data_IF_155703159382
#
_entry.id   IF_155703159382
#
_cell.length_a   1.000
_cell.length_b   1.000
_cell.length_c   1.000
_cell.angle_alpha   90.00
_cell.angle_beta   90.00
_cell.angle_gamma   90.00
#
_symmetry.space_group_name_H-M   'P 1'
#
loop_
_entity.id
_entity.type
_entity.pdbx_description
1 polymer ?
#
# COMPACT_ATOMS: atom_id res chain seq x y z
N UNK A 1 -21.69 -6.59 16.57
CA UNK A 1 -21.20 -7.74 15.95
C UNK A 1 -20.65 -7.35 14.95
N UNK A 2 -19.63 -6.42 14.52
CA UNK A 2 -18.82 -6.57 13.35
C UNK A 2 -18.40 -7.59 12.36
N UNK A 3 -19.47 -8.19 11.38
CA UNK A 3 -18.86 -8.99 10.87
C UNK A 3 -17.58 -8.86 10.02
N UNK A 4 -16.39 -9.71 10.76
CA UNK A 4 -14.97 -9.03 9.55
C UNK A 4 -14.94 -10.48 8.65
N UNK A 5 -15.28 -9.58 7.59
CA UNK A 5 -15.29 -10.56 6.12
C UNK A 5 -14.46 -11.21 5.80
N UNK A 6 -13.66 -11.77 5.59
CA UNK A 6 -12.07 -12.04 5.04
C UNK A 6 -11.91 -11.70 3.54
N UNK A 7 -11.02 -10.64 3.82
CA UNK A 7 -10.39 -10.03 2.81
C UNK A 7 -9.26 -10.75 2.36
N UNK A 8 -9.45 -11.93 1.18
CA UNK A 8 -8.53 -12.62 0.44
C UNK A 8 -7.37 -11.05 -0.19
N UNK A 9 -6.25 -11.09 0.53
CA UNK A 9 -5.26 -10.02 -0.13
C UNK A 9 -4.80 -10.65 -1.42
N UNK A 10 -4.68 -11.41 -2.26
CA UNK A 10 -3.93 -11.66 -2.83
C UNK A 10 -4.84 -11.20 -4.07
N UNK A 11 -6.38 -10.77 -4.14
CA UNK A 11 -7.34 -10.20 -4.36
C UNK A 11 -7.04 -8.79 -5.42
N UNK A 12 -6.99 -8.74 -6.29
CA UNK A 12 -6.88 -7.37 -6.70
C UNK A 12 -8.05 -6.14 -6.17
N UNK A 13 -7.55 -4.78 -6.47
CA UNK A 13 -8.96 -4.24 -5.42
C UNK A 13 -9.88 -3.67 -6.36
N UNK A 14 -9.66 -3.80 -7.84
CA UNK A 14 -10.70 -3.65 -8.74
C UNK A 14 -11.93 -4.37 -8.58
N UNK A 15 -11.57 -5.92 -8.21
CA UNK A 15 -12.24 -7.38 -8.20
C UNK A 15 -13.02 -7.09 -6.62
N UNK A 16 -13.15 -6.13 -5.85
CA UNK A 16 -13.37 -5.79 -4.34
C UNK A 16 -13.97 -4.42 -4.74
N UNK A 17 -14.36 -4.17 -6.03
CA UNK A 17 -15.27 -2.80 -6.63
C UNK A 17 -14.57 -1.70 -6.10
N UNK A 18 -13.55 -1.13 -6.20
CA UNK A 18 -12.38 -0.48 -5.52
C UNK A 18 -12.49 0.32 -7.00
N UNK A 19 -13.53 1.71 -7.02
CA UNK A 19 -12.74 2.66 -7.94
C UNK A 19 -12.19 3.88 -8.25
N UNK A 20 -11.78 4.70 -9.17
CA UNK A 20 -11.02 5.63 -8.92
C UNK A 20 -10.72 6.74 -7.64
N UNK A 21 -12.01 6.89 -7.28
CA UNK A 21 -11.90 8.29 -6.07
C UNK A 21 -11.60 6.59 -5.16
N UNK A 22 -11.99 5.54 -4.81
CA UNK A 22 -11.43 4.98 -3.42
C UNK A 22 -10.12 4.55 -3.50
N UNK A 23 -9.59 4.54 -4.72
CA UNK A 23 -8.28 3.66 -4.95
C UNK A 23 -7.32 5.27 -4.42
N UNK A 24 -8.20 6.67 -4.71
CA UNK A 24 -7.21 7.95 -4.49
C UNK A 24 -7.17 8.11 -3.41
N UNK A 25 -8.29 7.91 -2.42
CA UNK A 25 -8.43 7.90 -1.07
C UNK A 25 -7.28 6.92 -0.05
N UNK A 26 -7.51 5.72 -0.35
CA UNK A 26 -6.50 4.89 0.12
C UNK A 26 -5.00 5.09 -0.30
N UNK A 27 -4.74 5.51 -1.43
CA UNK A 27 -3.70 5.73 -1.90
C UNK A 27 -3.36 7.17 -0.74
N UNK A 28 -3.69 8.29 -0.77
CA UNK A 28 -3.63 9.20 0.22
C UNK A 28 -3.29 8.73 1.34
N UNK A 29 -4.63 7.93 2.05
CA UNK A 29 -4.38 7.48 3.76
C UNK A 29 -2.79 6.88 4.03
N UNK A 30 -2.48 5.75 3.21
CA UNK A 30 -1.25 5.02 3.21
C UNK A 30 -0.02 6.05 2.80
N UNK A 31 -0.13 6.97 1.51
CA UNK A 31 1.00 8.12 1.96
C UNK A 31 1.18 8.82 3.03
N UNK A 32 0.04 9.17 3.23
CA UNK A 32 -0.16 10.16 4.77
C UNK A 32 1.23 9.08 6.03
N UNK A 33 0.45 8.11 5.98
CA UNK A 33 0.66 6.98 7.36
C UNK A 33 1.92 6.82 7.33
N UNK A 34 2.81 6.90 6.04
CA UNK A 34 4.16 5.82 5.65
C UNK A 34 5.01 6.89 5.16
N UNK A 35 4.88 8.25 4.75
CA UNK A 35 5.01 8.91 4.05
C UNK A 35 5.76 8.37 2.75
N UNK A 36 5.89 7.21 2.22
CA UNK A 36 6.19 7.00 0.65
C UNK A 36 5.03 7.14 -0.14
N UNK A 37 5.95 7.90 -1.23
CA UNK A 37 4.77 8.49 -2.59
C UNK A 37 4.23 7.02 -3.19
N UNK A 38 2.71 6.93 -3.44
CA UNK A 38 2.57 5.92 -4.08
C UNK A 38 2.23 6.47 -5.63
N UNK A 39 2.87 6.10 -6.89
CA UNK A 39 2.56 7.01 -7.96
C UNK A 39 1.52 5.80 -8.68
N UNK A 40 0.73 6.41 -9.44
CA UNK A 40 -0.23 5.68 -10.42
C UNK A 40 0.60 3.90 -11.17
N UNK A 41 2.23 4.02 -11.18
CA UNK A 41 2.71 3.29 -11.90
C UNK A 41 2.70 1.77 -10.59
N UNK A 42 2.80 2.56 -9.68
CA UNK A 42 3.37 1.68 -8.08
C UNK A 42 1.68 0.82 -7.85
N UNK A 43 1.12 1.77 -7.70
CA UNK A 43 -0.17 1.28 -7.76
C UNK A 43 -0.85 -0.42 -8.66
N UNK A 44 -0.87 0.13 -10.05
CA UNK A 44 -1.11 -0.51 -10.89
C UNK A 44 -0.39 -2.04 -11.10
N UNK A 45 1.09 -1.77 -10.43
CA UNK A 45 2.22 -2.82 -10.08
C UNK A 45 1.66 -3.84 -9.04
N UNK A 46 1.02 -2.74 -7.78
CA UNK A 46 0.92 -3.88 -6.41
C UNK A 46 -0.44 -3.69 -6.30
N UNK A 47 -0.95 -4.06 -7.01
CA UNK A 47 -2.92 -4.05 -7.46
C UNK A 47 -3.41 -4.84 -6.36
N UNK A 48 -2.84 -5.46 -5.59
CA UNK A 48 -3.91 -6.09 -4.03
C UNK A 48 -3.38 -5.81 -2.95
N UNK A 49 -3.64 -6.02 -2.09
CA UNK A 49 -3.14 -5.61 -0.54
C UNK A 49 -1.93 -6.44 -0.28
N UNK A 50 -1.68 -7.27 -0.36
CA UNK A 50 -0.39 -8.25 -0.06
C UNK A 50 1.02 -7.61 -1.13
N UNK A 51 0.84 -7.38 -2.24
CA UNK A 51 1.55 -6.69 -3.34
C UNK A 51 2.01 -5.26 -2.61
N UNK A 52 0.91 -4.45 -2.36
CA UNK A 52 1.13 -3.11 -1.67
C UNK A 52 2.28 -3.23 -0.17
N UNK A 53 1.64 -4.12 0.51
CA UNK A 53 2.17 -4.25 1.63
C UNK A 53 3.39 -4.68 1.32
N UNK A 54 3.84 -5.56 1.06
CA UNK A 54 5.40 -6.21 0.54
C UNK A 54 5.91 -4.59 -0.10
N UNK A 55 5.64 -4.17 -1.15
CA UNK A 55 6.06 -3.07 -1.74
C UNK A 55 7.10 -1.63 -0.61
N UNK A 56 5.57 -1.38 0.41
CA UNK A 56 5.88 -0.41 1.06
C UNK A 56 6.66 -1.00 2.37
N UNK A 57 6.93 -2.40 3.14
CA UNK A 57 8.11 -2.75 4.06
C UNK A 57 9.35 -2.84 2.72
N UNK A 58 9.47 -3.29 1.75
CA UNK A 58 10.99 -3.03 1.49
C UNK A 58 11.08 -1.90 0.86
N UNK A 59 10.59 -0.77 0.66
CA UNK A 59 10.67 0.65 0.77
C UNK A 59 11.21 1.35 2.27
N UNK A 60 10.50 0.87 2.91
CA UNK A 60 10.80 1.84 4.65
C UNK A 60 11.99 1.10 5.29
N UNK A 61 12.09 -0.41 4.22
CA UNK A 61 13.88 -1.09 5.06
C UNK A 61 14.68 -0.16 4.19
N UNK A 62 14.56 -0.11 3.25
CA UNK A 62 15.53 0.72 2.09
C UNK A 62 16.00 2.27 2.49
N UNK A 63 14.83 3.00 3.12
CA UNK A 63 15.10 4.37 3.67
C UNK A 63 15.57 4.09 4.93
N UNK A 64 15.45 3.06 6.10
CA UNK A 64 16.30 2.99 7.16
C UNK A 64 17.42 2.54 7.10
N UNK A 65 17.95 1.46 6.11
CA UNK A 65 19.07 1.55 6.00
C UNK A 65 19.89 2.85 5.21
N UNK A 66 19.55 3.50 4.42
CA UNK A 66 20.00 4.45 3.81
C UNK A 66 20.11 5.63 4.61
N UNK A 67 19.28 5.85 5.68
CA UNK A 67 19.95 6.64 7.24
C UNK A 67 21.35 6.33 7.80
N UNK A 68 22.22 7.59 7.52
CA UNK A 68 23.40 7.11 7.90
C UNK A 68 23.23 7.01 9.64
N UNK A 69 24.47 5.73 9.58
CA UNK A 69 24.45 5.42 11.21
C UNK A 69 24.79 6.18 12.12
N UNK A 70 23.98 7.40 12.93
CA UNK A 70 24.63 8.25 13.41
C UNK A 70 25.64 7.91 14.67
N UNK A 71 26.86 8.06 14.27
CA UNK A 71 27.87 7.69 15.23
C UNK A 71 28.54 8.90 15.47
#
# INVERSE_FOLDING_TARGET
>A
MILRRTIDADRSFIEYGLDSLGMLEMRTHVETETGIRLTPKVIATNNTARALAQYLADTLAEEQAAAPAAS
#
